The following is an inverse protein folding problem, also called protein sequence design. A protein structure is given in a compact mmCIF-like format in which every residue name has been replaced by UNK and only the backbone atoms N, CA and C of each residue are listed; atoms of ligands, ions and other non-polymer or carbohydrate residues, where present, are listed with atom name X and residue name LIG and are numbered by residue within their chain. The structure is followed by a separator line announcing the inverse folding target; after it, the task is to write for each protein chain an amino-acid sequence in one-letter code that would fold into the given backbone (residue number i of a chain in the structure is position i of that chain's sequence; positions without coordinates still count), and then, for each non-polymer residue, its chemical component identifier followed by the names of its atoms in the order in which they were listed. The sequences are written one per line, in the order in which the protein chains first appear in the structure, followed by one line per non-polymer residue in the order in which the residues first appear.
data_IF_521821680957
#
_entry.id   IF_521821680957
#
_cell.length_a   1.000
_cell.length_b   1.000
_cell.length_c   1.000
_cell.angle_alpha   90.00
_cell.angle_beta   90.00
_cell.angle_gamma   90.00
#
_symmetry.space_group_name_H-M   'P 1'
#
loop_
_entity.id
_entity.type
_entity.pdbx_description
1 polymer ?
#
# COMPACT_ATOMS: atom_id res chain seq x y z
N UNK A 1 58.26 47.58 11.93
CA UNK A 1 57.54 47.60 11.02
C UNK A 1 56.07 47.41 11.53
N UNK A 2 55.62 48.87 12.04
CA UNK A 2 54.60 49.45 12.16
C UNK A 2 53.42 49.28 12.28
N UNK A 3 52.76 50.20 13.67
CA UNK A 3 52.01 49.99 13.88
C UNK A 3 50.14 50.69 13.54
N UNK A 4 49.08 50.56 12.98
CA UNK A 4 48.53 51.36 12.83
C UNK A 4 47.30 52.03 13.28
N UNK A 5 47.17 52.89 13.65
CA UNK A 5 46.05 54.06 14.33
C UNK A 5 45.16 54.65 13.32
N UNK A 6 43.98 55.36 13.85
CA UNK A 6 43.57 56.16 12.77
C UNK A 6 41.86 55.68 12.71
N UNK A 7 40.28 55.94 13.15
CA UNK A 7 39.99 57.75 13.62
C UNK A 7 38.92 57.34 14.20
N UNK A 8 39.00 58.49 15.28
CA UNK A 8 37.84 58.98 15.68
C UNK A 8 37.05 60.12 15.07
N UNK A 9 35.97 60.20 14.69
CA UNK A 9 35.43 61.66 14.01
C UNK A 9 33.77 61.37 15.09
N UNK A 10 33.44 63.00 16.33
CA UNK A 10 32.55 63.18 16.89
C UNK A 10 31.88 64.53 15.84
N UNK A 11 30.89 64.86 16.59
CA UNK A 11 30.03 65.96 16.51
C UNK A 11 29.21 66.27 14.98
N UNK A 12 27.40 66.25 15.85
CA UNK A 12 26.83 67.76 15.64
C UNK A 12 25.14 66.80 15.70
N UNK A 13 24.57 67.45 16.77
CA UNK A 13 24.18 68.58 17.08
C UNK A 13 22.96 69.35 16.55
N UNK A 14 21.38 68.74 17.36
CA UNK A 14 20.41 69.21 17.23
C UNK A 14 19.54 69.69 16.03
N UNK A 15 18.56 69.45 15.85
CA UNK A 15 17.44 70.81 15.44
C UNK A 15 16.09 70.22 16.19
N UNK A 16 15.81 71.03 17.48
CA UNK A 16 14.30 70.81 17.72
C UNK A 16 12.91 71.31 16.55
N UNK A 17 11.83 70.69 16.70
CA UNK A 17 10.79 71.23 15.95
C UNK A 17 9.87 71.07 17.12
N UNK A 18 9.38 72.42 17.72
CA UNK A 18 7.80 72.00 18.69
C UNK A 18 6.84 72.14 17.44
N UNK A 19 5.92 71.57 18.00
CA UNK A 19 4.22 71.63 16.95
C UNK A 19 3.01 70.86 17.65
N UNK A 20 2.58 71.56 19.22
CA UNK A 20 1.11 71.63 19.24
C UNK A 20 0.53 70.81 19.32
N UNK A 21 -0.42 70.46 20.46
CA UNK A 21 -1.59 70.06 20.91
C UNK A 21 -2.71 69.49 20.35
N UNK A 22 -3.73 68.06 20.77
CA UNK A 22 -4.96 68.42 20.81
C UNK A 22 -4.91 66.74 21.04
N UNK A 23 -5.97 66.71 22.52
CA UNK A 23 -6.45 66.27 23.30
C UNK A 23 -7.59 65.17 22.55
N UNK A 24 -7.82 64.15 23.34
CA UNK A 24 -9.20 63.64 23.94
C UNK A 24 -8.75 62.71 25.21
N UNK A 25 -9.61 62.86 25.93
CA UNK A 25 -10.10 62.17 27.43
C UNK A 25 -10.09 60.64 27.20
N UNK A 26 -9.93 59.60 28.17
CA UNK A 26 -10.32 59.63 29.51
C UNK A 26 -9.89 59.00 30.40
N UNK A 27 -9.46 59.82 31.65
CA UNK A 27 -9.04 58.34 33.29
C UNK A 27 -10.58 58.19 33.74
N UNK A 28 -10.37 56.36 33.69
CA UNK A 28 -11.40 56.03 34.79
C UNK A 28 -10.92 54.91 36.04
N UNK A 29 -10.44 55.49 36.65
CA UNK A 29 -10.28 54.78 37.99
C UNK A 29 -11.16 53.92 38.48
N UNK A 30 -10.69 52.76 39.12
CA UNK A 30 -11.37 52.04 39.98
C UNK A 30 -10.57 51.32 40.91
N UNK A 31 -10.33 51.42 41.94
CA UNK A 31 -9.40 51.00 43.18
C UNK A 31 -10.35 49.89 43.17
N UNK A 32 -9.88 48.63 43.26
CA UNK A 32 -10.07 47.54 44.34
C UNK A 32 -9.46 47.06 45.13
N UNK A 33 -9.05 47.73 46.16
CA UNK A 33 -8.30 47.14 47.96
C UNK A 33 -9.45 45.90 47.94
N UNK A 34 -8.31 44.58 48.27
CA UNK A 34 -8.85 43.65 49.11
C UNK A 34 -8.05 43.03 49.38
N UNK A 35 -7.00 43.56 50.96
CA UNK A 35 -6.43 42.43 51.53
C UNK A 35 -7.17 41.31 52.32
N UNK A 36 -7.40 40.13 51.75
CA UNK A 36 -7.10 38.94 52.95
C UNK A 36 -6.27 37.94 52.43
N UNK A 37 -5.27 37.83 53.71
CA UNK A 37 -4.29 36.53 53.53
C UNK A 37 -3.55 36.01 52.32
N UNK A 38 -2.41 36.30 52.48
CA UNK A 38 -1.42 35.52 51.28
C UNK A 38 -0.90 34.27 51.79
N UNK A 39 -1.91 33.57 51.13
CA UNK A 39 -1.83 31.80 51.23
C UNK A 39 -1.32 31.91 49.67
N UNK A 40 0.72 31.89 49.95
CA UNK A 40 1.24 31.51 48.87
C UNK A 40 0.25 31.00 46.99
N UNK A 41 -0.34 32.16 46.76
CA UNK A 41 -1.36 31.72 45.60
C UNK A 41 -0.55 31.99 43.98
N UNK A 42 -0.32 31.00 43.38
CA UNK A 42 0.11 31.22 42.11
C UNK A 42 -0.34 31.67 41.45
N UNK A 43 0.06 32.76 40.79
CA UNK A 43 -1.30 33.78 39.55
C UNK A 43 -1.70 32.59 38.58
N UNK A 44 -2.85 32.96 38.21
CA UNK A 44 -3.22 31.58 37.45
C UNK A 44 -2.31 32.31 35.96
N UNK A 45 -1.89 33.43 35.45
CA UNK A 45 -0.60 34.04 34.38
C UNK A 45 0.59 33.04 34.56
N UNK A 46 0.99 32.64 35.57
CA UNK A 46 2.27 31.78 36.11
C UNK A 46 1.90 30.39 35.73
N UNK A 47 0.49 29.53 36.42
CA UNK A 47 0.09 28.44 36.10
C UNK A 47 0.17 28.12 34.61
N UNK A 48 -0.28 29.29 33.43
CA UNK A 48 -1.11 29.31 32.24
C UNK A 48 0.37 29.14 31.41
N UNK A 49 1.46 29.65 32.01
CA UNK A 49 2.34 30.39 31.26
C UNK A 49 3.43 29.38 31.34
N UNK A 50 3.34 28.42 32.90
CA UNK A 50 4.30 26.96 32.91
C UNK A 50 3.36 25.40 31.94
N UNK A 51 2.32 25.66 31.94
CA UNK A 51 1.65 24.70 30.85
C UNK A 51 1.91 25.05 29.85
N UNK A 52 2.15 26.22 29.06
CA UNK A 52 2.52 26.07 28.16
C UNK A 52 3.54 26.15 27.46
N UNK A 53 4.69 26.18 28.29
CA UNK A 53 6.45 25.75 28.19
C UNK A 53 6.06 24.59 28.47
N UNK A 54 5.36 23.51 29.18
CA UNK A 54 5.96 22.32 28.78
C UNK A 54 4.97 21.43 27.74
N UNK A 55 3.95 22.26 27.43
CA UNK A 55 3.14 21.93 25.97
C UNK A 55 4.22 21.79 24.66
N UNK A 56 5.09 23.12 25.32
CA UNK A 56 6.25 23.38 24.04
C UNK A 56 7.16 22.11 23.86
N UNK A 57 7.97 21.90 24.97
CA UNK A 57 9.06 21.09 25.50
C UNK A 57 8.61 19.33 25.25
N UNK A 58 6.83 18.97 25.24
CA UNK A 58 6.54 17.90 25.17
C UNK A 58 6.37 17.60 23.70
N UNK A 59 7.03 17.04 23.28
CA UNK A 59 7.17 16.50 20.95
C UNK A 59 6.21 15.79 21.33
N UNK A 60 5.25 14.91 21.90
CA UNK A 60 4.36 13.97 22.03
C UNK A 60 3.48 14.90 21.24
N UNK A 61 3.02 15.98 22.04
CA UNK A 61 1.81 16.90 21.32
C UNK A 61 2.36 17.86 20.91
N UNK A 62 1.17 18.49 20.13
CA UNK A 62 1.61 19.83 19.67
C UNK A 62 0.75 20.85 20.16
N UNK A 63 1.72 21.41 21.30
CA UNK A 63 1.64 22.73 21.96
C UNK A 63 0.69 23.97 21.40
N UNK A 64 1.27 24.18 20.50
CA UNK A 64 0.87 25.52 19.58
C UNK A 64 -0.63 25.60 19.10
N UNK A 65 -1.10 24.09 18.68
CA UNK A 65 -2.69 24.05 18.69
C UNK A 65 -3.67 23.85 19.94
N UNK A 66 -3.08 23.89 20.87
CA UNK A 66 -3.63 23.77 22.32
C UNK A 66 -3.88 24.94 22.81
N UNK A 67 -4.69 25.12 23.07
CA UNK A 67 -5.51 27.09 23.97
C UNK A 67 -5.41 26.80 25.47
N UNK A 68 -4.39 27.32 26.11
CA UNK A 68 -4.87 27.60 27.69
C UNK A 68 -5.25 28.42 28.31
N UNK A 69 -6.34 28.00 29.02
CA UNK A 69 -6.70 29.40 29.63
C UNK A 69 -6.95 28.85 30.91
N UNK A 70 -6.84 29.88 32.53
CA UNK A 70 -7.03 29.97 33.62
C UNK A 70 -7.33 30.77 34.99
N UNK A 71 -8.30 30.40 35.26
CA UNK A 71 -9.50 31.24 36.30
C UNK A 71 -9.16 30.49 37.59
N UNK A 72 -8.81 31.40 38.46
CA UNK A 72 -8.84 31.02 39.72
C UNK A 72 -8.20 29.67 40.07
N UNK A 73 -7.04 29.04 39.39
CA UNK A 73 -6.57 27.91 39.34
C UNK A 73 -7.71 26.63 38.76
N UNK A 74 -8.66 27.01 37.89
CA UNK A 74 -9.49 26.50 36.81
C UNK A 74 -8.53 26.15 35.71
N UNK A 75 -7.96 25.15 35.27
CA UNK A 75 -7.18 25.44 33.28
C UNK A 75 -8.37 24.58 32.58
N UNK A 76 -8.41 25.73 31.64
CA UNK A 76 -9.66 25.25 30.54
C UNK A 76 -8.88 24.78 29.22
N UNK A 77 -8.73 23.06 28.88
CA UNK A 77 -7.72 23.54 27.32
C UNK A 77 -8.83 23.58 26.75
N UNK A 78 -8.93 23.89 25.28
CA UNK A 78 -9.15 23.81 24.22
C UNK A 78 -8.30 23.95 22.58
N UNK A 79 -9.02 23.20 21.70
CA UNK A 79 -8.17 23.41 20.37
C UNK A 79 -8.30 21.49 19.70
N UNK A 80 -7.73 21.75 18.77
CA UNK A 80 -7.02 20.52 17.95
C UNK A 80 -6.95 19.32 18.21
N UNK A 81 -7.06 18.05 19.37
CA UNK A 81 -5.68 17.09 18.97
C UNK A 81 -5.74 15.81 18.22
N UNK A 82 -5.32 15.51 17.30
CA UNK A 82 -5.06 14.31 16.55
C UNK A 82 -5.66 12.87 17.46
N UNK A 83 -5.31 12.77 18.43
CA UNK A 83 -5.47 11.05 19.61
C UNK A 83 -6.02 11.47 20.50
N UNK A 84 -6.56 10.57 21.39
CA UNK A 84 -7.29 10.44 22.73
C UNK A 84 -6.11 10.59 23.85
N UNK A 85 -4.74 9.88 23.17
CA UNK A 85 -3.54 9.67 23.88
C UNK A 85 -3.09 10.84 24.40
N UNK A 86 -2.73 11.99 23.11
CA UNK A 86 -2.41 13.36 23.11
C UNK A 86 -3.13 13.91 23.95
N UNK A 87 -4.45 13.85 23.88
CA UNK A 87 -5.60 14.33 24.99
C UNK A 87 -5.51 14.36 26.68
N UNK A 88 -5.45 12.87 26.57
CA UNK A 88 -4.91 12.66 27.84
C UNK A 88 -3.35 12.62 28.36
N UNK A 89 -1.98 12.87 27.66
CA UNK A 89 -1.28 13.39 27.69
C UNK A 89 -1.10 15.22 28.50
N UNK A 90 -2.25 15.77 27.44
CA UNK A 90 -2.28 17.51 27.44
C UNK A 90 -2.54 17.59 29.04
N UNK A 91 -3.70 16.55 29.29
CA UNK A 91 -4.21 16.35 30.55
C UNK A 91 -3.71 16.47 31.79
N UNK A 92 -3.13 15.20 31.53
CA UNK A 92 -1.72 14.73 32.86
C UNK A 92 -0.98 16.02 33.11
N UNK A 93 0.08 16.65 32.39
CA UNK A 93 0.60 17.71 32.22
C UNK A 93 -0.06 18.87 33.13
N UNK A 94 -1.29 19.33 32.62
CA UNK A 94 -1.57 20.44 32.96
C UNK A 94 -2.20 20.14 34.94
N UNK A 95 -2.80 18.97 35.00
CA UNK A 95 -3.24 18.51 36.20
C UNK A 95 -1.38 18.26 37.21
N UNK A 96 -0.32 18.17 36.67
CA UNK A 96 0.75 18.16 37.53
C UNK A 96 1.21 19.47 37.65
N UNK A 97 0.79 20.41 37.20
CA UNK A 97 1.44 21.63 37.57
C UNK A 97 0.70 22.66 39.13
N UNK A 98 1.73 22.68 39.96
CA UNK A 98 1.61 23.49 40.95
C UNK A 98 0.53 24.74 41.18
N UNK A 99 -0.97 25.06 41.70
CA UNK A 99 -1.62 25.95 41.89
C UNK A 99 -2.87 25.07 40.55
N UNK A 100 -2.87 24.28 40.11
CA UNK A 100 -3.92 23.56 39.65
C UNK A 100 -4.99 23.00 40.52
N UNK A 101 -6.49 23.65 40.73
CA UNK A 101 -7.20 22.85 41.29
C UNK A 101 -8.09 21.82 40.60
N UNK A 102 -8.69 22.38 38.92
CA UNK A 102 -9.03 21.49 38.65
C UNK A 102 -9.18 21.45 37.03
N UNK A 103 -8.75 20.48 36.16
CA UNK A 103 -8.81 20.62 34.55
C UNK A 103 -10.07 20.40 33.67
N UNK A 104 -10.68 20.84 32.79
CA UNK A 104 -11.39 21.11 31.82
C UNK A 104 -11.14 20.74 30.78
N UNK A 105 -11.50 19.97 30.30
CA UNK A 105 -10.75 18.95 28.78
C UNK A 105 -12.00 19.50 27.61
N UNK A 106 -11.64 20.68 27.01
CA UNK A 106 -12.74 21.06 25.88
C UNK A 106 -12.22 20.71 24.61
N UNK A 107 -11.41 20.10 24.21
CA UNK A 107 -10.40 19.97 23.53
C UNK A 107 -11.35 18.85 22.30
N UNK A 108 -11.11 19.03 20.89
CA UNK A 108 -12.15 18.45 19.83
C UNK A 108 -11.22 17.26 19.11
N UNK A 109 -11.29 16.29 19.41
CA UNK A 109 -10.13 15.26 18.47
C UNK A 109 -10.54 15.12 16.82
N UNK A 110 -9.92 16.24 17.02
CA UNK A 110 -9.57 15.57 15.03
C UNK A 110 -8.86 14.27 14.58
N UNK A 111 -9.17 13.45 14.77
CA UNK A 111 -9.17 11.93 14.29
C UNK A 111 -8.90 12.25 12.58
N UNK A 112 -8.02 12.59 12.08
CA UNK A 112 -7.81 12.24 10.84
C UNK A 112 -7.67 10.74 11.07
N UNK A 113 -7.96 9.52 11.09
CA UNK A 113 -7.77 8.29 11.60
C UNK A 113 -6.77 7.59 10.15
N UNK A 114 -5.39 7.97 10.90
CA UNK A 114 -4.39 6.99 9.98
C UNK A 114 -4.56 6.06 11.90
N UNK A 115 -4.89 4.89 11.92
CA UNK A 115 -4.19 3.99 12.85
C UNK A 115 -3.13 3.45 12.36
N UNK A 116 -2.36 3.98 12.97
CA UNK A 116 -0.53 2.98 13.12
C UNK A 116 -0.69 1.90 13.73
N UNK A 117 -1.67 0.74 13.26
CA UNK A 117 -1.23 -0.83 12.55
C UNK A 117 -0.05 -0.56 11.80
N UNK A 118 1.11 -0.73 11.59
CA UNK A 118 2.14 -0.56 10.99
C UNK A 118 1.04 -0.69 9.05
N UNK A 119 0.72 0.22 8.81
CA UNK A 119 0.04 0.18 7.65
C UNK A 119 1.19 0.26 6.54
N UNK A 120 1.76 -0.89 5.87
CA UNK A 120 3.06 -1.35 4.93
C UNK A 120 1.67 -0.16 3.80
N UNK A 121 1.93 1.06 3.34
CA UNK A 121 1.45 1.78 2.31
C UNK A 121 0.92 0.97 0.80
N UNK A 122 -0.17 1.21 0.68
CA UNK A 122 -0.16 0.56 -0.89
C UNK A 122 1.24 1.01 -2.03
N UNK A 123 1.56 2.05 -1.76
CA UNK A 123 3.29 2.46 -2.45
C UNK A 123 3.81 1.48 -2.52
N UNK A 124 4.76 1.51 -0.57
CA UNK A 124 5.35 0.10 -0.31
C UNK A 124 5.27 -1.02 -0.93
N UNK A 125 3.83 -1.67 -0.72
CA UNK A 125 3.41 -2.88 -1.13
C UNK A 125 4.10 -2.64 -2.53
N UNK A 126 3.12 -1.85 -3.49
CA UNK A 126 3.72 -1.94 -4.85
C UNK A 126 4.72 -1.82 -5.32
N UNK A 127 6.02 -1.19 -4.60
CA UNK A 127 7.50 -1.06 -4.33
C UNK A 127 7.70 -2.34 -4.71
N UNK A 128 7.51 -3.18 -3.21
CA UNK A 128 8.03 -4.76 -3.36
C UNK A 128 7.67 -5.47 -4.37
N UNK A 129 6.52 -5.60 -4.82
CA UNK A 129 5.73 -6.68 -5.84
C UNK A 129 6.58 -6.02 -6.80
N UNK A 130 6.89 -4.63 -7.05
CA UNK A 130 7.48 -4.41 -8.41
C UNK A 130 9.20 -4.71 -8.54
N UNK A 131 10.11 -4.48 -7.08
CA UNK A 131 10.93 -5.35 -6.75
C UNK A 131 11.18 -6.73 -7.08
N UNK A 132 10.49 -7.15 -6.82
CA UNK A 132 10.78 -8.81 -6.72
C UNK A 132 10.24 -9.15 -8.17
N UNK A 133 9.33 -8.33 -9.14
CA UNK A 133 8.95 -8.88 -10.51
C UNK A 133 10.56 -8.60 -11.33
N UNK A 134 11.37 -7.23 -10.73
CA UNK A 134 12.68 -7.22 -11.65
C UNK A 134 13.55 -8.20 -11.10
N UNK A 135 13.74 -9.02 -9.98
CA UNK A 135 14.70 -9.80 -9.50
C UNK A 135 14.30 -11.43 -10.49
N UNK A 136 13.06 -11.81 -10.38
CA UNK A 136 12.40 -12.80 -10.86
C UNK A 136 12.81 -12.97 -12.47
N UNK A 137 13.84 -14.02 -13.04
CA UNK A 137 14.31 -13.96 -14.55
C UNK A 137 13.09 -14.62 -14.96
N UNK A 138 12.10 -15.31 -14.96
CA UNK A 138 10.83 -15.85 -16.28
C UNK A 138 9.89 -14.83 -15.97
N UNK A 139 9.94 -13.64 -15.79
CA UNK A 139 8.72 -12.53 -15.37
C UNK A 139 9.42 -10.78 -15.85
N UNK A 140 9.35 -10.52 -17.10
CA UNK A 140 9.09 -9.39 -17.70
C UNK A 140 8.53 -8.49 -17.03
N UNK A 141 8.75 -8.09 -15.61
CA UNK A 141 8.66 -7.00 -14.61
C UNK A 141 8.48 -5.71 -15.12
N UNK A 142 8.67 -5.42 -16.25
CA UNK A 142 8.55 -4.13 -17.01
C UNK A 142 7.57 -4.22 -17.72
N UNK A 143 6.78 -5.38 -18.49
CA UNK A 143 5.69 -5.16 -19.10
C UNK A 143 4.66 -5.24 -17.99
N UNK A 144 4.52 -5.69 -17.11
CA UNK A 144 3.36 -6.15 -15.77
C UNK A 144 3.55 -4.25 -15.11
N UNK A 145 2.50 -4.01 -15.27
CA UNK A 145 1.76 -2.44 -14.69
C UNK A 145 1.60 -3.18 -13.26
N UNK A 146 1.79 -2.42 -11.89
CA UNK A 146 0.77 -2.85 -10.76
C UNK A 146 0.65 -1.94 -9.71
N UNK A 147 -1.04 -2.16 -9.29
CA UNK A 147 -1.02 -0.88 -8.65
C UNK A 147 -1.70 -1.45 -7.10
N UNK A 148 -1.42 -0.93 -6.42
CA UNK A 148 -2.11 -1.30 -5.00
C UNK A 148 -3.15 -0.23 -4.70
N UNK A 149 -4.65 -0.56 -3.99
CA UNK A 149 -4.93 0.17 -3.78
C UNK A 149 -5.81 -0.35 -2.41
N UNK A 150 -5.75 0.32 -0.75
CA UNK A 150 -6.29 -0.48 0.48
C UNK A 150 -5.93 -2.01 0.67
N UNK A 151 -4.41 -2.48 -0.03
CA UNK A 151 -4.41 -3.65 0.08
C UNK A 151 -4.93 -4.75 -0.84
N UNK A 152 -5.15 -4.02 -2.06
CA UNK A 152 -5.97 -4.71 -3.43
C UNK A 152 -5.25 -4.28 -4.51
N UNK A 153 -4.15 -5.49 -4.66
CA UNK A 153 -3.21 -5.30 -5.85
C UNK A 153 -4.03 -5.35 -7.25
N UNK A 154 -3.54 -4.76 -8.61
CA UNK A 154 -4.41 -5.16 -9.45
C UNK A 154 -2.98 -4.91 -10.44
N UNK A 155 -2.87 -6.72 -11.12
CA UNK A 155 -1.81 -6.49 -12.11
C UNK A 155 -2.47 -6.32 -13.57
N UNK A 156 -1.78 -5.54 -14.04
CA UNK A 156 -2.07 -4.99 -15.66
C UNK A 156 -1.13 -5.64 -16.87
N UNK A 157 -0.99 -5.71 -17.49
CA UNK A 157 -0.19 -5.50 -18.88
C UNK A 157 -0.04 -7.08 -19.53
N UNK A 158 1.11 -7.43 -19.93
CA UNK A 158 0.85 -8.42 -21.62
C UNK A 158 2.09 -9.28 -20.99
N UNK A 159 1.72 -10.62 -20.85
CA UNK A 159 2.55 -11.52 -20.07
C UNK A 159 2.60 -12.69 -21.42
N UNK A 160 4.02 -13.07 -22.12
CA UNK A 160 3.96 -14.41 -22.69
C UNK A 160 2.50 -15.52 -22.42
N UNK A 161 3.02 -16.37 -21.35
CA UNK A 161 2.33 -17.09 -21.10
C UNK A 161 1.67 -17.62 -19.53
N UNK A 162 0.80 -18.68 -19.48
CA UNK A 162 -0.60 -18.82 -18.66
C UNK A 162 0.84 -19.43 -17.40
N UNK A 163 1.76 -19.69 -17.54
CA UNK A 163 2.49 -20.15 -16.19
C UNK A 163 3.58 -18.80 -15.65
N UNK A 164 3.70 -17.61 -16.60
CA UNK A 164 4.40 -16.32 -16.01
C UNK A 164 3.05 -15.50 -15.55
N UNK A 165 1.59 -15.89 -15.87
CA UNK A 165 0.46 -15.09 -15.28
C UNK A 165 0.31 -15.91 -13.76
N UNK A 166 0.35 -16.92 -13.56
CA UNK A 166 0.38 -17.70 -12.31
C UNK A 166 1.37 -17.33 -11.80
N UNK A 167 2.55 -17.13 -12.06
CA UNK A 167 3.57 -16.88 -11.06
C UNK A 167 4.03 -15.63 -10.88
N UNK A 168 3.41 -14.49 -11.53
CA UNK A 168 3.08 -13.33 -11.33
C UNK A 168 2.09 -12.81 -10.02
N UNK A 169 1.02 -14.31 -10.21
CA UNK A 169 -0.02 -13.70 -9.23
C UNK A 169 0.31 -14.15 -8.02
N UNK A 170 1.00 -15.23 -8.08
CA UNK A 170 1.67 -15.92 -6.96
C UNK A 170 2.86 -15.02 -5.85
N UNK A 171 3.70 -14.39 -6.55
CA UNK A 171 4.46 -13.26 -6.51
C UNK A 171 3.70 -12.13 -5.37
N UNK A 172 2.54 -11.85 -5.97
CA UNK A 172 1.80 -10.65 -5.51
C UNK A 172 0.86 -11.32 -4.20
N UNK A 173 0.26 -12.50 -4.49
CA UNK A 173 -0.46 -12.76 -3.34
C UNK A 173 0.37 -13.14 -1.82
N UNK A 174 1.60 -14.05 -2.02
CA UNK A 174 2.51 -14.09 -0.99
C UNK A 174 3.20 -12.42 -0.12
N UNK A 175 2.73 -11.40 -0.81
CA UNK A 175 3.47 -10.16 -0.18
C UNK A 175 2.86 -9.59 1.19
N UNK A 176 3.42 -8.98 2.31
CA UNK A 176 2.83 -8.48 3.28
C UNK A 176 2.16 -7.27 3.07
N UNK A 177 0.81 -7.70 3.60
CA UNK A 177 -0.69 -6.43 3.65
C UNK A 177 -1.30 -6.67 2.23
N UNK A 178 -1.22 -7.75 1.41
CA UNK A 178 -1.94 -7.85 0.60
C UNK A 178 -3.31 -8.78 0.80
N UNK A 179 -4.55 -8.06 0.72
CA UNK A 179 -5.30 -9.18 0.93
C UNK A 179 -6.24 -9.41 -0.22
N UNK A 180 -5.90 -9.00 -1.51
CA UNK A 180 -6.44 -9.32 -2.60
C UNK A 180 -5.74 -9.23 -3.79
N UNK A 181 -5.85 -10.10 -4.63
CA UNK A 181 -5.29 -9.99 -5.43
C UNK A 181 -6.21 -9.99 -7.58
N UNK A 182 -6.04 -9.09 -8.14
CA UNK A 182 -7.10 -8.68 -9.21
C UNK A 182 -6.20 -9.00 -10.06
N UNK A 183 -6.17 -9.96 -11.36
CA UNK A 183 -5.39 -9.87 -12.42
C UNK A 183 -5.81 -9.74 -14.12
N UNK A 184 -5.63 -8.51 -14.58
CA UNK A 184 -6.13 -8.03 -15.75
C UNK A 184 -4.98 -8.24 -16.58
N UNK A 185 -4.32 -9.35 -15.96
CA UNK A 185 -2.64 -9.19 -17.16
C UNK A 185 -3.64 -10.15 -18.48
N UNK A 186 -2.99 -9.57 -19.59
CA UNK A 186 -3.25 -10.36 -21.05
C UNK A 186 -2.05 -11.02 -21.41
N UNK A 187 -2.47 -12.44 -22.55
CA UNK A 187 -1.56 -13.19 -23.23
C UNK A 187 -1.46 -13.24 -24.32
N UNK A 188 -0.43 -12.47 -24.63
CA UNK A 188 0.27 -11.56 -25.46
C UNK A 188 0.88 -13.07 -26.61
N UNK A 189 1.62 -14.19 -25.68
CA UNK A 189 2.88 -14.59 -26.46
C UNK A 189 1.92 -15.77 -27.35
N UNK A 190 2.25 -16.40 -28.42
CA UNK A 190 2.08 -17.27 -29.32
C UNK A 190 1.34 -18.06 -28.22
N UNK A 191 0.07 -18.87 -28.00
CA UNK A 191 -0.61 -20.40 -27.32
C UNK A 191 0.93 -21.07 -28.11
N UNK A 192 1.30 -21.49 -27.22
CA UNK A 192 2.25 -22.62 -26.93
C UNK A 192 1.32 -23.34 -25.60
N UNK A 193 0.84 -24.30 -25.87
CA UNK A 193 -0.24 -25.05 -24.84
C UNK A 193 0.74 -25.87 -24.17
N UNK A 194 1.56 -25.62 -23.27
CA UNK A 194 2.96 -26.23 -22.76
C UNK A 194 2.65 -27.32 -21.94
N UNK A 195 1.17 -27.78 -21.24
CA UNK A 195 0.66 -28.77 -20.31
C UNK A 195 -0.23 -29.58 -20.86
N UNK A 196 -1.17 -29.29 -21.94
CA UNK A 196 -1.92 -30.15 -23.14
C UNK A 196 -1.98 -30.47 -24.28
N UNK A 197 -1.21 -29.43 -25.17
CA UNK A 197 -1.45 -30.00 -26.37
C UNK A 197 0.43 -30.58 -26.65
N UNK A 198 1.07 -30.47 -25.82
CA UNK A 198 2.18 -31.21 -25.73
C UNK A 198 2.36 -32.49 -25.69
N UNK A 199 1.20 -33.18 -24.50
CA UNK A 199 0.93 -34.38 -24.45
C UNK A 199 0.01 -35.11 -25.50
N UNK A 200 -0.91 -34.07 -26.24
CA UNK A 200 -1.77 -34.58 -27.72
C UNK A 200 -1.52 -34.46 -28.62
N UNK A 201 -0.05 -33.43 -28.96
CA UNK A 201 0.99 -33.90 -29.62
C UNK A 201 1.59 -34.97 -30.32
N UNK A 202 2.34 -35.73 -28.56
CA UNK A 202 3.03 -36.62 -28.43
C UNK A 202 2.33 -37.55 -28.47
N UNK A 203 0.91 -37.94 -27.84
CA UNK A 203 -0.04 -39.23 -27.77
C UNK A 203 -0.39 -39.91 -29.35
N UNK A 204 -0.41 -38.12 -30.40
CA UNK A 204 -0.85 -38.47 -31.63
C UNK A 204 0.40 -38.93 -32.85
N UNK A 205 1.62 -38.28 -32.46
CA UNK A 205 2.39 -39.11 -32.86
C UNK A 205 3.08 -39.89 -32.31
N UNK A 206 2.99 -40.55 -31.25
CA UNK A 206 3.27 -41.77 -30.35
C UNK A 206 2.07 -43.32 -31.28
N UNK A 207 0.98 -42.36 -31.48
CA UNK A 207 0.21 -43.67 -32.11
C UNK A 207 -0.18 -43.50 -33.45
N UNK A 208 0.44 -42.78 -34.57
CA UNK A 208 1.28 -42.70 -35.38
C UNK A 208 2.78 -43.78 -35.60
N UNK A 209 3.05 -43.10 -34.75
CA UNK A 209 4.31 -44.05 -35.10
C UNK A 209 4.25 -46.10 -34.98
N UNK A 210 3.14 -46.08 -34.37
CA UNK A 210 2.51 -47.80 -33.44
C UNK A 210 1.77 -47.98 -34.64
N UNK A 211 1.32 -47.41 -35.65
CA UNK A 211 0.48 -47.20 -36.84
C UNK A 211 1.04 -47.66 -37.79
N UNK A 212 2.29 -47.06 -37.95
CA UNK A 212 3.21 -47.08 -39.07
C UNK A 212 3.87 -48.63 -39.23
N UNK A 213 4.70 -48.72 -37.60
CA UNK A 213 5.36 -49.76 -36.85
C UNK A 213 4.41 -51.32 -37.90
N UNK A 214 3.59 -51.50 -37.36
CA UNK A 214 2.39 -52.53 -37.62
C UNK A 214 1.82 -52.58 -38.73
N UNK A 215 2.93 -53.59 -39.34
CA UNK A 215 2.74 -53.86 -41.04
C UNK A 215 1.08 -54.65 -40.90
N UNK A 216 0.12 -55.14 -40.34
CA UNK A 216 -1.01 -55.36 -40.32
C UNK A 216 -2.73 -54.35 -40.26
N UNK A 217 -1.73 -52.72 -39.99
CA UNK A 217 -2.50 -51.88 -40.36
C UNK A 217 -1.81 -51.06 -41.79
N UNK A 218 -2.47 -50.57 -42.29
CA UNK A 218 -1.99 -49.47 -43.40
C UNK A 218 -1.97 -47.97 -42.75
N UNK A 219 -1.27 -48.00 -42.26
CA UNK A 219 -1.34 -46.46 -40.56
C UNK A 219 -1.34 -45.41 -42.00
N UNK A 220 -0.67 -45.02 -43.05
CA UNK A 220 -0.97 -44.04 -44.16
C UNK A 220 -2.61 -43.69 -44.75
N UNK A 221 -3.79 -44.82 -44.41
CA UNK A 221 -5.00 -44.55 -44.50
C UNK A 221 -5.64 -44.13 -43.33
N UNK A 222 -5.04 -43.83 -42.24
CA UNK A 222 -5.67 -43.41 -40.85
C UNK A 222 -5.27 -42.27 -40.50
N UNK A 223 -5.99 -41.52 -40.32
CA UNK A 223 -5.79 -40.36 -39.59
C UNK A 223 -6.05 -39.59 -38.15
N UNK A 224 -5.09 -39.37 -37.38
CA UNK A 224 -5.74 -39.90 -35.91
C UNK A 224 -5.01 -37.97 -35.05
N UNK A 225 -6.33 -37.67 -34.86
CA UNK A 225 -6.36 -36.27 -33.96
C UNK A 225 -6.84 -36.40 -32.64
N UNK A 226 -5.78 -35.99 -31.34
CA UNK A 226 -6.05 -36.06 -30.32
C UNK A 226 -6.40 -34.58 -30.11
N UNK A 227 -7.00 -34.54 -29.06
CA UNK A 227 -7.67 -33.28 -27.91
C UNK A 227 -7.94 -33.19 -26.16
N UNK A 228 -7.51 -33.41 -25.79
CA UNK A 228 -7.28 -33.08 -24.29
C UNK A 228 -7.51 -34.49 -23.57
N UNK A 229 -6.61 -35.75 -24.32
CA UNK A 229 -6.66 -37.30 -24.62
C UNK A 229 -7.62 -37.75 -25.16
N UNK A 230 -8.81 -36.93 -25.58
CA UNK A 230 -9.48 -37.84 -26.65
C UNK A 230 -9.09 -37.99 -27.86
N UNK A 231 -8.57 -39.20 -28.84
CA UNK A 231 -8.14 -39.61 -29.57
C UNK A 231 -9.40 -40.08 -30.65
N UNK A 232 -9.12 -39.78 -31.78
CA UNK A 232 -10.44 -39.28 -32.62
C UNK A 232 -10.06 -40.41 -34.02
N UNK A 233 -10.37 -41.60 -34.38
CA UNK A 233 -9.41 -42.51 -35.83
C UNK A 233 -10.84 -41.92 -37.00
N UNK A 234 -10.14 -41.76 -38.05
CA UNK A 234 -10.81 -41.30 -39.44
C UNK A 234 -10.30 -41.58 -40.32
N UNK A 235 -10.82 -42.57 -41.39
CA UNK A 235 -10.44 -42.84 -42.83
C UNK A 235 -10.95 -44.26 -43.15
N UNK A 236 -10.22 -44.80 -43.78
CA UNK A 236 -10.76 -46.17 -44.79
C UNK A 236 -10.11 -47.20 -44.24
N UNK A 237 -10.32 -48.61 -44.00
CA UNK A 237 -9.97 -49.70 -43.41
C UNK A 237 -10.30 -50.69 -44.54
N UNK A 238 -9.37 -51.62 -44.68
CA UNK A 238 -9.97 -52.91 -45.79
C UNK A 238 -10.82 -53.64 -44.93
N UNK A 239 -10.81 -54.21 -43.67
CA UNK A 239 -11.69 -54.94 -42.72
C UNK A 239 -11.58 -54.49 -41.41
N UNK A 240 -12.61 -55.10 -40.85
CA UNK A 240 -13.06 -55.04 -39.12
C UNK A 240 -11.84 -55.47 -38.44
N UNK A 241 -11.15 -56.43 -39.09
CA UNK A 241 -9.68 -56.90 -37.86
C UNK A 241 -8.65 -56.04 -38.11
N UNK A 242 -8.62 -54.69 -38.52
CA UNK A 242 -7.70 -53.61 -39.10
C UNK A 242 -8.34 -52.86 -38.50
N UNK A 243 -9.65 -52.75 -38.41
CA UNK A 243 -10.68 -51.43 -37.40
C UNK A 243 -10.14 -51.88 -35.90
N UNK A 244 -10.50 -52.94 -35.83
CA UNK A 244 -10.07 -53.32 -34.07
C UNK A 244 -8.50 -53.32 -33.60
N UNK A 245 -7.65 -53.73 -34.39
CA UNK A 245 -6.04 -53.53 -33.66
C UNK A 245 -5.92 -51.90 -33.53
N UNK A 246 -6.11 -50.69 -34.93
CA UNK A 246 -6.27 -49.87 -34.49
C UNK A 246 -6.77 -48.93 -33.53
N UNK A 247 -8.01 -49.59 -33.02
CA UNK A 247 -8.81 -48.89 -31.83
C UNK A 247 -7.76 -49.73 -30.39
N UNK A 248 -7.53 -50.93 -30.57
CA UNK A 248 -6.48 -51.50 -29.81
C UNK A 248 -5.46 -50.65 -29.01
N UNK A 249 -4.74 -50.12 -30.20
CA UNK A 249 -3.18 -49.79 -30.03
C UNK A 249 -3.58 -48.26 -29.36
N UNK A 250 -4.46 -47.72 -30.27
CA UNK A 250 -5.10 -45.61 -30.06
C UNK A 250 -5.24 -46.00 -28.08
N UNK A 251 -6.22 -47.37 -27.67
CA UNK A 251 -6.31 -47.47 -26.31
C UNK A 251 -5.39 -47.31 -25.68
N UNK A 252 -4.58 -48.43 -25.88
CA UNK A 252 -3.03 -48.89 -25.01
C UNK A 252 -1.74 -47.56 -24.67
N UNK A 253 -2.47 -46.28 -25.49
CA UNK A 253 -0.89 -45.52 -25.20
C UNK A 253 -1.43 -44.51 -23.64
N UNK A 254 -0.43 -44.39 -23.20
CA UNK A 254 -0.15 -43.58 -22.05
C UNK A 254 -1.03 -41.76 -22.24
N UNK A 255 -2.19 -41.54 -21.03
CA UNK A 255 -2.49 -40.10 -21.55
C UNK A 255 -3.49 -40.23 -22.39
N UNK A 256 -4.08 -41.40 -22.74
CA UNK A 256 -5.60 -41.76 -23.71
C UNK A 256 -6.80 -41.56 -22.66
N UNK A 257 -8.01 -40.63 -22.96
CA UNK A 257 -9.43 -40.98 -21.74
C UNK A 257 -9.99 -41.50 -22.32
N UNK A 258 -10.02 -41.13 -23.83
CA UNK A 258 -10.99 -42.02 -24.86
C UNK A 258 -10.88 -42.44 -26.27
N UNK A 259 -10.86 -43.12 -26.82
CA UNK A 259 -10.76 -43.32 -28.37
C UNK A 259 -12.50 -43.41 -28.95
N UNK A 260 -12.87 -42.30 -29.65
CA UNK A 260 -13.72 -42.48 -30.53
C UNK A 260 -13.41 -43.21 -32.28
N UNK A 261 -14.00 -44.21 -32.53
CA UNK A 261 -13.87 -44.52 -33.67
C UNK A 261 -14.28 -44.42 -34.95
N UNK A 262 -14.15 -43.53 -36.02
CA UNK A 262 -15.39 -43.28 -37.46
C UNK A 262 -14.13 -43.98 -38.31
N UNK A 263 -13.78 -44.98 -38.49
CA UNK A 263 -13.13 -45.57 -39.55
C UNK A 263 -14.45 -46.17 -39.72
N UNK A 264 -14.37 -45.92 -41.26
CA UNK A 264 -15.05 -47.23 -42.48
C UNK A 264 -14.52 -47.96 -43.10
N UNK A 265 -15.42 -49.35 -42.66
CA UNK A 265 -14.89 -50.52 -43.46
C UNK A 265 -15.22 -50.60 -45.34
N UNK A 266 -14.22 -50.41 -45.92
CA UNK A 266 -14.43 -50.37 -47.46
C UNK A 266 -14.77 -52.01 -47.97
#
# INVERSE_FOLDING_TARGET
MIIKNLKALAIATSIVALGTANIANAKVSTSTDHSSTVKNLVPDSAITTSIKSEFLADSTINGLSIHVETINGVVTLTGNVPSEDMKNRAISIAQSREGVKKVVSKMKITTEKHPVKTAISDSAITASIKSEFLADSDINGLSIHVETKNGVVTLTGNVPSEDMKNRAISIAQNRDGVKKVNSKLKITGVKHPVKTAVSDSAITASIKRDFLADSAINGLSIHVETSNGVVVLTGDVPNGDMKARAESIAQSKDGVKQVVSKLRIK
#
